data_IF_116769135839
#
_entry.id   IF_116769135839
#
_cell.length_a   1.000
_cell.length_b   1.000
_cell.length_c   1.000
_cell.angle_alpha   90.00
_cell.angle_beta   90.00
_cell.angle_gamma   90.00
#
_symmetry.space_group_name_H-M   'P 1'
#
loop_
_entity.id
_entity.type
_entity.pdbx_description
1 polymer ?
#
# COMPACT_ATOMS: atom_id res chain seq x y z
N UNK A 1 -12.59 13.88 26.87
CA UNK A 1 -12.50 12.69 27.54
C UNK A 1 -11.86 11.62 27.04
N UNK A 2 -10.58 11.16 27.11
CA UNK A 2 -10.54 9.58 26.20
C UNK A 2 -11.59 8.52 27.01
N UNK A 3 -12.20 8.38 25.70
CA UNK A 3 -13.12 6.65 25.30
C UNK A 3 -12.56 5.76 26.52
N UNK A 4 -13.63 5.26 27.28
CA UNK A 4 -13.10 3.59 27.63
C UNK A 4 -13.36 2.46 26.40
N UNK A 5 -12.07 1.91 26.17
CA UNK A 5 -11.85 0.68 25.53
C UNK A 5 -12.50 -0.21 25.71
N UNK A 6 -13.46 -1.39 24.82
CA UNK A 6 -13.80 -2.33 25.69
C UNK A 6 -12.47 -3.46 25.68
N UNK A 7 -12.91 -4.00 26.85
CA UNK A 7 -12.02 -5.41 27.26
C UNK A 7 -12.72 -6.50 26.94
N UNK A 8 -11.67 -7.65 26.58
CA UNK A 8 -12.14 -8.78 26.09
C UNK A 8 -11.14 -10.03 26.96
N UNK A 9 -11.72 -10.71 27.74
CA UNK A 9 -10.61 -11.60 28.75
C UNK A 9 -11.01 -13.25 27.69
N UNK A 10 -9.19 -13.42 27.69
CA UNK A 10 -8.90 -14.86 26.66
C UNK A 10 -8.36 -15.74 27.99
N UNK A 11 -8.94 -16.78 28.36
CA UNK A 11 -8.34 -17.41 29.25
C UNK A 11 -7.36 -16.72 30.85
N UNK A 12 -8.50 -15.72 31.11
CA UNK A 12 -8.10 -15.38 32.29
C UNK A 12 -7.37 -13.87 32.26
N UNK A 13 -6.65 -13.52 30.74
CA UNK A 13 -5.97 -12.55 30.59
C UNK A 13 -6.74 -11.33 29.82
N UNK A 14 -6.74 -10.21 30.32
CA UNK A 14 -7.49 -9.24 29.73
C UNK A 14 -6.93 -8.50 28.76
N UNK A 15 -7.68 -8.30 27.50
CA UNK A 15 -7.32 -7.61 26.07
C UNK A 15 -8.23 -6.33 26.31
N UNK A 16 -7.60 -5.07 25.68
CA UNK A 16 -8.42 -3.54 25.15
C UNK A 16 -8.27 -4.00 24.05
N UNK A 17 -9.52 -3.78 23.44
CA UNK A 17 -9.79 -3.60 22.28
C UNK A 17 -9.79 -2.33 21.68
N UNK A 18 -8.28 -2.02 21.02
CA UNK A 18 -8.08 -0.95 20.12
C UNK A 18 -8.28 -1.48 18.69
N UNK A 19 -9.51 -0.74 18.64
CA UNK A 19 -10.04 -0.72 16.87
C UNK A 19 -9.07 0.16 16.21
N UNK A 20 -8.33 1.26 16.42
CA UNK A 20 -7.36 2.16 15.44
C UNK A 20 -6.70 0.76 15.37
N UNK A 21 -5.67 0.37 16.10
CA UNK A 21 -4.75 -0.57 15.91
C UNK A 21 -5.21 -1.78 15.33
N UNK A 22 -6.68 -2.30 15.09
CA UNK A 22 -6.72 -3.66 14.76
C UNK A 22 -6.75 -4.37 15.64
N UNK A 23 -6.42 -3.93 17.01
CA UNK A 23 -5.89 -5.75 17.31
C UNK A 23 -6.64 -5.19 19.04
N UNK A 24 -6.17 -6.87 19.52
CA UNK A 24 -6.81 -6.77 20.99
C UNK A 24 -4.60 -6.83 21.84
N UNK A 25 -5.08 -5.96 22.73
CA UNK A 25 -3.57 -5.16 23.37
C UNK A 25 -3.59 -5.79 24.73
N UNK A 26 -3.17 -6.53 25.00
CA UNK A 26 -2.72 -7.27 26.60
C UNK A 26 -2.78 -5.95 27.90
N UNK A 27 -3.72 -5.84 28.78
CA UNK A 27 -3.42 -4.71 29.79
C UNK A 27 -2.50 -4.86 30.51
N UNK A 28 -1.86 -4.15 31.23
CA UNK A 28 -0.55 -4.24 31.62
C UNK A 28 1.01 -4.81 30.53
N UNK A 29 0.70 -4.92 29.46
CA UNK A 29 1.94 -4.95 28.48
C UNK A 29 1.64 -4.38 27.05
N UNK A 30 1.65 -3.45 26.38
CA UNK A 30 0.91 -3.05 24.93
C UNK A 30 2.04 -3.47 24.27
N UNK A 31 3.03 -4.56 24.16
CA UNK A 31 3.63 -4.50 23.28
C UNK A 31 3.41 -6.05 23.04
N UNK A 32 2.43 -6.80 23.61
CA UNK A 32 1.79 -8.06 23.27
C UNK A 32 0.36 -7.54 22.75
N UNK A 33 0.10 -8.08 21.58
CA UNK A 33 -1.03 -7.68 20.63
C UNK A 33 -1.28 -8.99 19.67
N UNK A 34 -2.91 -8.57 19.96
CA UNK A 34 -3.55 -9.92 18.57
C UNK A 34 -4.37 -9.37 17.82
N UNK A 35 -3.55 -9.47 16.39
CA UNK A 35 -4.39 -8.53 15.19
C UNK A 35 -5.56 -9.43 15.04
N UNK A 36 -6.61 -9.28 14.37
CA UNK A 36 -7.78 -8.90 14.30
C UNK A 36 -7.81 -8.94 12.44
N UNK A 37 -6.83 -8.67 12.06
CA UNK A 37 -6.19 -8.86 10.96
C UNK A 37 -5.66 -9.70 10.10
N UNK A 38 -4.14 -10.04 11.02
CA UNK A 38 -3.54 -11.00 10.54
C UNK A 38 -3.21 -12.40 11.07
N UNK A 39 -4.12 -12.27 12.44
CA UNK A 39 -3.61 -13.61 14.22
C UNK A 39 -4.88 -14.09 13.76
N UNK A 40 -6.29 -13.41 13.39
CA UNK A 40 -7.35 -13.89 13.39
C UNK A 40 -8.03 -14.36 12.15
N UNK A 41 -9.62 -14.92 12.04
CA UNK A 41 -10.03 -15.52 10.60
C UNK A 41 -10.70 -14.86 11.05
N UNK A 42 -11.77 -13.66 9.97
CA UNK A 42 -13.25 -13.42 10.23
C UNK A 42 -14.25 -14.75 9.60
N UNK A 43 -15.21 -15.36 9.97
CA UNK A 43 -15.73 -16.14 10.17
C UNK A 43 -17.62 -15.28 9.72
N UNK A 44 -17.54 -13.99 9.72
CA UNK A 44 -18.61 -12.99 9.81
C UNK A 44 -19.35 -13.12 10.92
N UNK A 45 -19.64 -14.03 11.49
CA UNK A 45 -20.32 -14.01 13.29
C UNK A 45 -19.74 -13.94 13.85
N UNK A 46 -17.64 -14.14 13.67
CA UNK A 46 -17.07 -13.98 14.97
C UNK A 46 -15.43 -13.75 14.26
N UNK A 47 -14.95 -13.52 15.03
CA UNK A 47 -13.39 -14.09 14.84
C UNK A 47 -13.03 -15.44 15.20
N UNK A 48 -12.39 -16.20 14.38
CA UNK A 48 -11.92 -17.19 15.10
C UNK A 48 -10.26 -17.21 15.35
N UNK A 49 -9.78 -17.05 16.66
CA UNK A 49 -7.98 -16.86 17.11
C UNK A 49 -8.11 -18.55 17.60
N UNK A 50 -6.61 -19.02 16.97
CA UNK A 50 -5.48 -20.20 17.67
C UNK A 50 -4.84 -19.15 18.68
N UNK A 51 -5.25 -19.88 19.88
CA UNK A 51 -4.53 -19.19 20.50
C UNK A 51 -3.52 -19.97 21.80
N UNK A 52 -2.29 -19.86 22.07
CA UNK A 52 -1.75 -20.03 22.97
C UNK A 52 -1.73 -19.99 24.59
N UNK A 53 -2.39 -20.72 25.54
CA UNK A 53 -2.35 -19.81 26.91
C UNK A 53 -0.83 -19.91 27.21
N UNK A 54 -0.23 -20.59 26.94
CA UNK A 54 1.56 -20.50 27.87
C UNK A 54 2.03 -19.64 27.58
N UNK A 55 1.64 -18.91 25.81
CA UNK A 55 2.81 -17.56 25.45
C UNK A 55 1.76 -16.51 25.50
N UNK A 56 0.16 -16.63 26.32
CA UNK A 56 -0.30 -15.45 25.82
C UNK A 56 -0.59 -14.78 24.44
N UNK A 57 -0.65 -15.49 23.30
CA UNK A 57 -0.07 -14.95 21.74
C UNK A 57 -1.17 -15.74 21.01
N UNK A 58 -1.31 -15.46 19.80
CA UNK A 58 -2.08 -15.66 18.38
C UNK A 58 -1.13 -16.83 18.37
N UNK A 59 -1.56 -18.20 17.75
CA UNK A 59 -1.08 -19.47 17.11
C UNK A 59 -0.25 -19.17 15.28
N UNK A 60 0.54 -19.31 15.22
CA UNK A 60 1.46 -19.02 13.75
C UNK A 60 0.85 -19.80 12.86
N UNK A 61 0.96 -21.57 12.91
CA UNK A 61 0.55 -22.42 12.79
C UNK A 61 -0.19 -23.52 13.57
N UNK A 62 -0.15 -24.54 12.52
CA UNK A 62 -1.04 -25.97 13.10
C UNK A 62 -0.23 -26.96 13.93
N UNK A 63 1.09 -26.78 14.37
CA UNK A 63 1.97 -27.52 14.37
C UNK A 63 2.03 -27.38 16.49
N UNK A 64 1.23 -26.92 16.96
CA UNK A 64 0.91 -27.11 18.65
C UNK A 64 -0.71 -27.66 18.76
N UNK A 65 -1.07 -28.67 18.15
CA UNK A 65 -2.43 -29.01 18.34
C UNK A 65 -2.56 -29.53 19.58
N UNK A 66 -1.78 -29.95 20.46
CA UNK A 66 -1.59 -30.02 22.12
C UNK A 66 -1.76 -28.83 23.17
N UNK A 67 -1.64 -27.62 22.46
CA UNK A 67 -1.36 -26.38 23.28
C UNK A 67 -2.17 -25.63 22.59
N UNK A 68 -3.02 -25.45 21.82
CA UNK A 68 -3.78 -24.61 20.57
C UNK A 68 -4.96 -24.65 21.57
N UNK A 69 -6.22 -23.38 21.99
CA UNK A 69 -7.02 -23.44 22.37
C UNK A 69 -7.87 -22.28 21.23
N UNK A 70 -8.95 -22.91 20.71
CA UNK A 70 -9.49 -21.98 19.87
C UNK A 70 -10.95 -20.79 20.60
N UNK A 71 -10.17 -19.47 20.65
CA UNK A 71 -11.42 -18.66 21.39
C UNK A 71 -11.82 -18.10 19.66
N UNK A 72 -13.59 -17.71 20.35
CA UNK A 72 -14.40 -16.98 19.53
C UNK A 72 -14.48 -15.49 20.06
N UNK A 73 -13.65 -14.90 19.25
CA UNK A 73 -13.80 -13.05 19.66
C UNK A 73 -15.21 -12.81 18.67
N UNK A 74 -16.30 -11.50 19.48
CA UNK A 74 -16.84 -11.18 19.25
C UNK A 74 -16.85 -10.00 17.32
N UNK A 75 -17.14 -10.07 16.35
CA UNK A 75 -17.39 -8.75 15.53
C UNK A 75 -17.34 -7.78 16.51
N UNK A 76 -16.46 -6.52 16.08
CA UNK A 76 -15.81 -5.45 16.28
C UNK A 76 -17.11 -4.68 16.60
N UNK A 77 -17.88 -4.38 15.13
CA UNK A 77 -19.06 -3.69 15.62
C UNK A 77 -19.91 -3.84 17.05
N UNK A 78 -19.89 -5.39 17.47
CA UNK A 78 -20.34 -5.83 18.64
C UNK A 78 -19.24 -5.26 20.08
N UNK A 79 -17.76 -6.07 19.97
CA UNK A 79 -17.10 -6.05 20.52
C UNK A 79 -16.96 -4.61 21.34
N UNK A 80 -16.79 -3.78 20.34
CA UNK A 80 -16.68 -2.39 20.53
C UNK A 80 -17.44 -1.39 19.47
N UNK A 81 -18.93 -0.72 19.45
CA UNK A 81 -19.25 -0.16 18.62
C UNK A 81 -19.46 1.17 18.48
N UNK A 82 -18.60 1.79 19.70
CA UNK A 82 -18.30 3.25 19.77
C UNK A 82 -16.65 3.21 19.11
N UNK A 83 -16.37 2.70 19.11
CA UNK A 83 -14.79 2.48 18.48
C UNK A 83 -14.82 2.46 17.45
N UNK A 84 -15.69 1.85 16.32
CA UNK A 84 -16.29 1.34 14.87
C UNK A 84 -16.71 2.50 14.14
N UNK A 85 -17.41 3.16 15.51
CA UNK A 85 -18.49 4.62 14.97
C UNK A 85 -17.18 5.74 14.73
N UNK A 86 -16.64 5.62 15.84
CA UNK A 86 -15.58 7.01 15.56
C UNK A 86 -14.44 6.67 14.80
N UNK A 87 -14.08 5.36 14.31
CA UNK A 87 -12.93 5.32 13.42
C UNK A 87 -13.32 5.14 12.15
N UNK A 88 -14.94 4.82 11.44
CA UNK A 88 -15.27 5.15 10.24
C UNK A 88 -16.40 5.84 10.00
N UNK A 89 -16.05 6.46 11.27
CA UNK A 89 -16.80 8.28 11.36
C UNK A 89 -18.40 8.14 10.77
N UNK A 90 -19.54 6.92 11.26
CA UNK A 90 -20.32 6.46 11.30
C UNK A 90 -21.21 6.59 12.69
N UNK A 91 -22.54 6.65 12.74
CA UNK A 91 -23.14 7.06 13.63
C UNK A 91 -23.33 5.66 14.40
N UNK A 92 -23.43 4.91 15.85
CA UNK A 92 -23.84 3.89 16.31
C UNK A 92 -24.73 3.41 16.07
N UNK A 93 -26.03 4.10 15.39
CA UNK A 93 -27.14 3.61 15.30
C UNK A 93 -27.03 2.73 14.00
N UNK A 94 -26.07 3.26 13.20
CA UNK A 94 -25.91 2.64 11.84
C UNK A 94 -25.73 1.26 11.72
N UNK A 95 -24.66 1.16 12.65
CA UNK A 95 -23.64 -0.30 13.05
C UNK A 95 -24.79 -1.55 13.10
N UNK A 96 -25.84 -1.37 13.35
CA UNK A 96 -27.02 -2.12 13.92
C UNK A 96 -27.17 -2.88 12.72
N UNK A 97 -27.17 -4.35 12.77
CA UNK A 97 -27.44 -5.04 11.55
C UNK A 97 -26.01 -5.41 10.67
N UNK A 98 -25.30 -4.57 10.88
CA UNK A 98 -24.03 -4.33 9.88
C UNK A 98 -22.64 -5.13 10.60
N UNK A 99 -22.01 -6.00 9.54
CA UNK A 99 -20.74 -7.12 9.53
C UNK A 99 -19.72 -5.81 10.06
N UNK A 100 -18.94 -6.12 10.18
CA UNK A 100 -17.52 -5.62 10.48
C UNK A 100 -17.31 -5.21 9.00
N UNK A 101 -17.08 -6.15 8.01
CA UNK A 101 -17.04 -5.81 6.55
C UNK A 101 -17.77 -4.79 5.81
N UNK A 102 -18.74 -4.71 6.61
CA UNK A 102 -19.73 -3.38 5.50
C UNK A 102 -19.57 -1.76 6.05
N UNK A 103 -19.02 -1.89 7.90
CA UNK A 103 -18.60 -1.24 7.93
C UNK A 103 -17.49 -0.50 7.69
N UNK A 104 -15.65 -1.36 7.49
CA UNK A 104 -14.55 -1.58 7.17
C UNK A 104 -14.40 -1.12 6.15
N UNK A 105 -15.26 -1.43 4.71
CA UNK A 105 -14.81 -1.25 3.64
C UNK A 105 -16.45 -0.48 2.90
N UNK A 106 -15.83 0.78 1.47
CA UNK A 106 -16.95 1.29 1.55
C UNK A 106 -17.96 0.77 0.24
N UNK A 107 -18.87 0.12 0.83
CA UNK A 107 -19.87 -0.37 0.13
C UNK A 107 -20.53 -0.14 -1.11
N UNK A 108 -20.29 1.38 -1.83
CA UNK A 108 -21.04 1.83 -2.50
C UNK A 108 -19.61 1.58 -3.37
N UNK A 109 -18.37 2.25 -3.36
CA UNK A 109 -17.43 1.53 -3.92
C UNK A 109 -17.49 1.08 -4.56
N UNK A 110 -17.00 -0.44 -3.59
CA UNK A 110 -16.91 -1.86 -3.73
C UNK A 110 -18.10 -2.26 -4.78
N UNK A 111 -19.19 -1.73 -4.55
CA UNK A 111 -20.58 -2.24 -5.39
C UNK A 111 -20.29 -1.22 -7.15
N UNK A 112 -19.83 -0.29 -7.27
CA UNK A 112 -19.46 0.60 -8.56
C UNK A 112 -18.37 -0.40 -9.23
N UNK A 113 -17.30 -0.92 -8.27
CA UNK A 113 -16.08 -1.85 -8.42
C UNK A 113 -16.40 -2.91 -9.49
N UNK A 114 -17.33 -3.90 -8.52
CA UNK A 114 -18.15 -4.99 -8.75
C UNK A 114 -18.93 -5.02 -10.05
N UNK A 115 -19.71 -3.62 -10.14
CA UNK A 115 -20.24 -3.65 -11.59
C UNK A 115 -19.33 -3.72 -12.85
N UNK A 116 -17.95 -3.28 -12.43
CA UNK A 116 -17.09 -2.85 -14.12
C UNK A 116 -16.24 -2.10 -14.34
N UNK A 117 -16.55 -0.85 -12.92
CA UNK A 117 -16.13 0.23 -12.95
C UNK A 117 -14.66 0.48 -12.61
N UNK A 118 -13.52 0.74 -13.19
CA UNK A 118 -11.83 0.47 -12.58
C UNK A 118 -11.95 1.73 -11.91
N UNK A 119 -11.07 1.88 -11.18
CA UNK A 119 -10.64 2.79 -10.03
C UNK A 119 -9.46 3.85 -11.10
N UNK A 120 -9.42 4.88 -10.43
CA UNK A 120 -9.13 6.30 -11.14
C UNK A 120 -7.50 6.33 -10.25
N UNK A 121 -6.58 6.63 -10.62
CA UNK A 121 -5.65 7.72 -9.77
C UNK A 121 -5.37 8.72 -10.78
N UNK A 122 -4.94 9.87 -9.73
CA UNK A 122 -4.52 11.30 -10.69
C UNK A 122 -2.59 11.25 -10.81
N UNK A 123 -2.71 11.51 -11.77
CA UNK A 123 -0.43 11.90 -11.81
C UNK A 123 -0.52 13.15 -12.64
N UNK A 124 0.05 13.50 -11.73
CA UNK A 124 0.61 15.22 -12.53
C UNK A 124 -0.95 15.72 -12.84
N UNK A 125 -1.67 15.91 -12.17
CA UNK A 125 -3.02 16.43 -12.22
C UNK A 125 -3.96 15.91 -13.74
N UNK A 126 -3.53 14.45 -14.27
CA UNK A 126 -3.93 14.03 -15.01
C UNK A 126 -4.79 12.55 -14.67
N UNK A 127 -5.98 12.07 -15.15
CA UNK A 127 -6.92 10.95 -14.84
C UNK A 127 -6.43 9.98 -14.85
N UNK A 128 -5.93 8.72 -14.99
CA UNK A 128 -5.66 7.39 -15.27
C UNK A 128 -6.58 6.64 -15.01
N UNK A 129 -7.05 5.50 -15.38
CA UNK A 129 -7.87 4.14 -14.81
C UNK A 129 -7.19 3.11 -14.61
N UNK A 130 -6.95 2.72 -13.84
CA UNK A 130 -6.19 1.79 -13.10
C UNK A 130 -7.17 0.25 -13.94
N UNK A 131 -6.16 -0.64 -14.82
CA UNK A 131 -6.57 -1.73 -15.66
C UNK A 131 -5.52 -2.98 -14.96
N UNK A 132 -5.59 -3.39 -14.30
CA UNK A 132 -4.45 -4.59 -13.84
C UNK A 132 -4.60 -5.53 -14.53
N UNK A 133 -5.49 -5.97 -15.21
CA UNK A 133 -5.31 -6.97 -16.43
C UNK A 133 -5.05 -6.85 -17.31
N UNK A 134 -4.93 -5.35 -17.89
CA UNK A 134 -3.60 -5.47 -19.13
C UNK A 134 -2.46 -5.17 -18.39
N UNK A 135 -2.09 -4.55 -16.46
CA UNK A 135 -0.96 -3.77 -15.88
C UNK A 135 -0.54 -2.79 -16.97
N UNK A 136 -1.75 -1.84 -16.71
CA UNK A 136 -1.87 -0.61 -17.09
C UNK A 136 -2.70 0.18 -16.34
N UNK A 137 -1.77 1.23 -16.46
CA UNK A 137 -2.53 2.63 -15.76
C UNK A 137 -3.09 3.20 -17.63
N UNK A 138 -3.83 3.32 -17.74
CA UNK A 138 -4.49 4.39 -19.05
C UNK A 138 -5.12 5.50 -18.56
N UNK A 139 -4.39 6.55 -19.33
CA UNK A 139 -5.18 8.09 -19.48
C UNK A 139 -6.68 8.02 -20.37
N UNK A 140 -7.44 8.94 -19.40
CA UNK A 140 -8.84 9.08 -19.57
C UNK A 140 -9.45 9.13 -21.58
N UNK A 141 -8.55 9.81 -21.82
CA UNK A 141 -8.61 10.27 -23.61
C UNK A 141 -7.66 8.50 -24.39
N UNK A 142 -7.41 7.59 -23.86
CA UNK A 142 -7.39 6.41 -23.93
C UNK A 142 -5.81 6.16 -24.20
N UNK A 143 -5.10 7.20 -24.64
CA UNK A 143 -3.83 7.17 -24.88
C UNK A 143 -2.96 8.79 -24.34
N UNK A 144 -1.79 8.25 -23.27
CA UNK A 144 -0.78 7.58 -23.59
C UNK A 144 -1.43 6.18 -22.46
N UNK A 145 -1.10 5.12 -22.72
CA UNK A 145 -0.88 4.48 -21.50
C UNK A 145 0.39 4.22 -21.03
N UNK A 146 0.41 4.39 -19.55
CA UNK A 146 1.64 3.79 -18.75
C UNK A 146 1.92 2.31 -18.55
N UNK A 147 2.39 1.12 -18.93
CA UNK A 147 2.80 0.34 -18.70
C UNK A 147 3.67 -0.19 -17.49
N UNK A 148 2.71 -0.89 -16.55
CA UNK A 148 3.00 -0.91 -15.16
C UNK A 148 3.98 -1.89 -14.83
N UNK A 149 4.53 -2.75 -16.08
CA UNK A 149 5.62 -3.92 -15.63
C UNK A 149 6.89 -2.85 -15.85
N UNK A 150 6.83 -1.67 -16.34
CA UNK A 150 7.96 -0.80 -16.43
C UNK A 150 8.30 -0.19 -15.06
N UNK A 151 7.57 -0.28 -14.22
CA UNK A 151 7.78 0.45 -12.98
C UNK A 151 8.59 -0.32 -11.89
N UNK A 152 9.73 0.32 -11.30
CA UNK A 152 10.18 -0.01 -10.42
C UNK A 152 9.27 -0.22 -8.98
N UNK A 153 9.78 -1.51 -8.59
CA UNK A 153 8.87 -1.40 -6.67
C UNK A 153 10.01 -1.11 -5.98
N UNK A 154 9.51 -0.19 -5.04
CA UNK A 154 10.39 0.05 -3.82
C UNK A 154 10.46 -0.99 -3.35
N UNK A 155 11.64 -0.78 -2.39
CA UNK A 155 12.43 -2.04 -1.76
C UNK A 155 11.92 -2.47 -0.39
N UNK A 156 10.83 -1.84 -0.05
CA UNK A 156 9.22 -2.34 0.92
C UNK A 156 8.29 -2.92 0.09
N UNK A 157 8.00 -2.61 -1.18
CA UNK A 157 6.84 -3.23 -1.69
C UNK A 157 5.73 -2.47 -2.32
N UNK A 158 5.66 -1.28 -1.54
CA UNK A 158 4.61 -0.94 -1.05
C UNK A 158 3.97 0.35 -2.26
N UNK A 159 4.86 0.59 -3.14
CA UNK A 159 4.75 2.02 -4.65
C UNK A 159 5.99 1.53 -5.20
N UNK A 160 5.20 1.83 -6.69
CA UNK A 160 5.41 1.85 -7.94
C UNK A 160 6.60 3.55 -7.87
N UNK A 161 7.93 3.08 -8.50
CA UNK A 161 8.57 4.35 -8.64
C UNK A 161 9.08 4.54 -10.24
N UNK A 162 8.93 5.93 -10.99
CA UNK A 162 9.23 6.00 -12.38
C UNK A 162 9.52 7.45 -12.23
N UNK A 163 10.50 8.09 -13.27
CA UNK A 163 10.55 8.67 -13.71
C UNK A 163 9.82 9.37 -14.81
N UNK A 164 9.03 10.22 -14.60
CA UNK A 164 7.68 10.42 -15.76
C UNK A 164 7.89 11.87 -16.01
N UNK A 165 7.59 12.41 -17.64
CA UNK A 165 7.09 13.40 -18.24
C UNK A 165 5.91 14.05 -18.13
N UNK A 166 5.45 14.95 -17.48
CA UNK A 166 4.03 15.27 -17.57
C UNK A 166 3.88 15.90 -18.85
N UNK A 167 4.76 16.72 -19.61
CA UNK A 167 4.05 17.18 -21.22
C UNK A 167 3.52 16.10 -22.03
N UNK A 168 4.56 14.55 -22.47
CA UNK A 168 4.12 13.98 -23.24
C UNK A 168 3.66 12.59 -22.51
N UNK A 169 3.16 13.18 -20.86
CA UNK A 169 2.46 11.92 -20.17
C UNK A 169 2.74 10.91 -20.25
N UNK A 170 4.05 10.57 -20.06
CA UNK A 170 4.73 9.02 -20.23
C UNK A 170 6.03 8.78 -18.98
N UNK A 171 5.78 7.43 -18.94
CA UNK A 171 7.17 7.13 -18.07
C UNK A 171 8.62 7.01 -19.24
N UNK A 172 9.71 7.94 -18.66
CA UNK A 172 10.81 7.93 -18.96
C UNK A 172 12.13 7.56 -18.21
N UNK A 173 13.21 6.43 -18.98
CA UNK A 173 14.59 6.37 -18.59
C UNK A 173 15.00 7.51 -18.85
N UNK A 174 15.72 8.01 -17.77
CA UNK A 174 16.68 9.03 -18.28
C UNK A 174 17.93 8.11 -18.40
N UNK A 175 19.46 8.29 -19.36
CA UNK A 175 19.60 8.09 -20.02
C UNK A 175 21.29 7.95 -18.59
N UNK A 176 21.66 6.94 -18.92
CA UNK A 176 23.01 6.60 -18.02
C UNK A 176 24.18 7.93 -18.02
N UNK A 177 24.36 8.23 -19.26
CA UNK A 177 25.41 9.03 -19.68
C UNK A 177 24.59 10.62 -19.74
N UNK A 178 23.51 10.59 -18.94
CA UNK A 178 22.61 12.25 -19.42
C UNK A 178 23.87 13.04 -18.60
N UNK A 179 23.76 14.50 -18.96
CA UNK A 179 24.37 15.36 -18.28
C UNK A 179 23.95 16.60 -18.20
N UNK A 180 22.52 16.59 -17.92
CA UNK A 180 21.91 17.39 -17.84
C UNK A 180 20.73 17.33 -17.58
N UNK A 181 19.73 17.53 -16.31
CA UNK A 181 18.27 17.09 -15.93
C UNK A 181 17.44 17.47 -16.79
N UNK A 182 16.35 16.39 -17.42
CA UNK A 182 15.45 17.59 -19.08
C UNK A 182 14.47 18.36 -17.65
N UNK A 183 14.02 19.00 -18.46
CA UNK A 183 13.04 19.94 -18.20
C UNK A 183 11.80 19.26 -17.98
N UNK A 184 11.37 19.80 -16.37
CA UNK A 184 9.43 18.70 -16.54
C UNK A 184 10.36 17.73 -15.94
N UNK A 185 11.10 17.11 -15.74
CA UNK A 185 10.76 15.73 -15.34
C UNK A 185 10.67 15.29 -14.00
N UNK A 186 9.84 14.72 -13.49
CA UNK A 186 9.61 14.28 -12.13
C UNK A 186 9.73 12.63 -11.97
N UNK A 187 9.95 12.71 -10.71
CA UNK A 187 10.24 11.10 -10.14
C UNK A 187 8.30 10.91 -9.30
N UNK A 188 7.48 10.11 -9.38
CA UNK A 188 6.28 9.62 -9.19
C UNK A 188 6.62 8.18 -8.44
N UNK A 189 5.95 8.52 -7.06
CA UNK A 189 5.30 7.24 -6.66
C UNK A 189 3.91 7.09 -6.88
N UNK A 190 3.71 5.72 -7.06
CA UNK A 190 2.08 4.88 -7.43
C UNK A 190 2.08 4.17 -6.31
N UNK A 191 0.93 3.86 -5.76
CA UNK A 191 0.36 2.93 -4.64
C UNK A 191 0.50 1.34 -5.49
N UNK A 192 0.99 0.22 -4.70
CA UNK A 192 0.94 -0.69 -5.52
C UNK A 192 -0.24 -1.40 -5.54
N UNK A 193 -0.36 -2.54 -6.92
CA UNK A 193 -1.52 -3.20 -7.34
C UNK A 193 -3.01 -3.20 -5.84
N UNK A 194 -2.06 -3.44 -4.89
CA UNK A 194 -3.26 -3.98 -3.37
C UNK A 194 -4.39 -2.38 -2.97
N UNK A 195 -3.25 -1.99 -3.24
CA UNK A 195 -3.71 -0.26 -2.80
C UNK A 195 -4.58 0.52 -4.32
N UNK A 196 -4.01 0.27 -5.38
CA UNK A 196 -4.93 0.69 -6.44
C UNK A 196 -6.31 0.35 -6.97
N UNK A 197 -6.20 -1.39 -6.64
CA UNK A 197 -7.43 -2.03 -6.88
C UNK A 197 -7.50 -3.40 -6.71
N UNK A 198 -7.94 -3.23 -5.26
CA UNK A 198 -7.59 -4.12 -4.26
C UNK A 198 -8.30 -5.57 -4.97
N UNK A 199 -9.73 -5.01 -5.46
CA UNK A 199 -10.42 -6.23 -5.67
C UNK A 199 -9.71 -6.44 -7.23
N UNK A 200 -9.10 -6.04 -8.33
CA UNK A 200 -8.56 -6.48 -9.49
C UNK A 200 -7.10 -7.38 -8.57
N UNK A 201 -6.29 -6.85 -7.87
CA UNK A 201 -5.57 -7.63 -7.48
C UNK A 201 -5.56 -9.27 -6.92
N UNK A 202 -6.75 -8.98 -5.83
CA UNK A 202 -7.33 -10.23 -5.99
C UNK A 202 -7.64 -11.34 -6.40
N UNK A 203 -8.53 -10.83 -7.00
CA UNK A 203 -8.78 -11.78 -8.47
C UNK A 203 -7.36 -12.12 -9.39
N UNK A 204 -6.18 -11.12 -9.77
CA UNK A 204 -5.24 -11.51 -10.29
C UNK A 204 -4.14 -12.50 -9.73
N UNK A 205 -4.67 -12.53 -8.39
CA UNK A 205 -3.70 -13.50 -7.60
C UNK A 205 -4.31 -14.86 -6.68
N UNK A 206 -5.61 -14.79 -7.27
CA UNK A 206 -6.82 -15.41 -6.72
C UNK A 206 -6.64 -16.10 -5.22
N UNK A 207 -6.86 -14.51 -4.74
CA UNK A 207 -7.09 -14.74 -3.16
C UNK A 207 -8.52 -14.12 -3.32
N UNK A 208 -8.44 -14.49 -1.77
CA UNK A 208 -10.04 -14.14 -1.02
C UNK A 208 -10.34 -12.45 -1.04
N UNK A 209 -11.33 -11.93 -1.82
CA UNK A 209 -11.78 -10.80 -2.39
C UNK A 209 -11.74 -9.60 -0.71
N UNK A 210 -12.86 -10.39 -0.23
CA UNK A 210 -13.31 -9.92 1.54
C UNK A 210 -12.17 -9.99 2.42
N UNK A 211 -10.67 -10.52 2.31
CA UNK A 211 -9.36 -11.05 3.04
C UNK A 211 -8.72 -9.50 2.93
N UNK A 212 -8.47 -9.68 1.18
CA UNK A 212 -7.77 -8.64 1.12
C UNK A 212 -8.46 -7.17 0.74
N UNK A 213 -9.66 -7.25 0.87
CA UNK A 213 -10.10 -5.65 1.25
C UNK A 213 -10.17 -5.27 2.58
N UNK A 214 -10.40 -6.50 3.62
CA UNK A 214 -9.88 -5.70 4.77
C UNK A 214 -8.86 -5.33 5.04
N UNK A 215 -7.83 -5.92 4.39
CA UNK A 215 -6.20 -5.59 4.66
C UNK A 215 -6.47 -4.15 3.86
N UNK A 216 -6.70 -3.71 2.84
CA UNK A 216 -6.61 -2.99 1.63
C UNK A 216 -8.05 -2.31 1.41
N UNK A 217 -8.95 -1.57 2.02
CA UNK A 217 -10.49 -0.88 1.69
C UNK A 217 -9.87 -0.15 0.53
N UNK A 218 -10.80 -0.38 -0.42
CA UNK A 218 -11.03 1.15 -2.05
C UNK A 218 -10.63 2.10 -1.28
N UNK A 219 -10.14 3.04 -1.92
CA UNK A 219 -9.59 4.25 -2.00
C UNK A 219 -10.67 4.99 -2.67
N UNK A 220 -11.01 5.45 -2.32
CA UNK A 220 -11.74 7.23 -3.09
C UNK A 220 -11.13 8.16 -3.89
N UNK A 221 -10.19 8.48 -3.13
CA UNK A 221 -9.02 9.34 -3.69
C UNK A 221 -7.88 8.48 -3.98
N UNK A 222 -7.34 8.29 -5.36
CA UNK A 222 -6.02 7.85 -5.73
C UNK A 222 -5.30 9.15 -6.35
N UNK A 223 -4.12 9.39 -5.53
CA UNK A 223 -3.17 10.32 -6.25
C UNK A 223 -1.76 9.71 -6.31
N UNK A 224 -0.92 10.23 -7.34
CA UNK A 224 0.86 10.05 -7.28
C UNK A 224 1.42 10.57 -6.42
N UNK A 225 2.10 10.11 -5.86
CA UNK A 225 2.93 11.09 -5.02
C UNK A 225 4.06 12.06 -5.59
N UNK A 226 4.42 13.16 -5.95
CA UNK A 226 5.34 13.95 -6.90
C UNK A 226 6.50 14.23 -5.72
N UNK A 227 7.45 13.55 -6.48
CA UNK A 227 9.39 13.83 -5.95
C UNK A 227 10.17 14.64 -7.15
N UNK A 228 10.93 15.71 -6.00
CA UNK A 228 11.55 16.93 -7.17
C UNK A 228 12.81 15.99 -7.60
N UNK A 229 12.85 15.94 -8.40
CA UNK A 229 14.03 15.03 -9.38
C UNK A 229 15.63 15.79 -8.80
N UNK A 230 15.65 16.85 -7.77
CA UNK A 230 16.53 17.29 -6.89
C UNK A 230 16.55 16.18 -5.73
N UNK A 231 15.73 15.64 -5.37
CA UNK A 231 15.87 14.64 -3.77
C UNK A 231 15.98 13.02 -4.17
N UNK A 232 16.66 12.63 -5.72
CA UNK A 232 16.62 11.70 -6.76
C UNK A 232 18.34 11.77 -6.61
N UNK A 233 18.60 9.87 -7.36
CA UNK A 233 19.61 9.92 -7.74
C UNK A 233 20.33 10.74 -8.74
N UNK A 234 19.74 11.26 -10.00
CA UNK A 234 19.74 12.01 -10.71
C UNK A 234 20.74 13.47 -10.72
N UNK A 235 20.55 14.20 -9.98
CA UNK A 235 21.68 15.38 -9.66
C UNK A 235 23.04 14.73 -9.59
N UNK A 236 23.30 13.70 -8.60
CA UNK A 236 24.84 13.01 -8.41
C UNK A 236 25.20 12.10 -9.90
N UNK A 237 24.38 11.56 -10.34
CA UNK A 237 24.57 10.88 -11.47
C UNK A 237 25.10 11.86 -12.92
N UNK A 238 24.49 13.05 -12.94
CA UNK A 238 24.60 14.29 -13.87
C UNK A 238 25.90 14.73 -13.35
N UNK A 239 26.10 15.22 -12.33
CA UNK A 239 27.89 15.85 -12.08
C UNK A 239 28.67 14.79 -12.16
N UNK A 240 28.13 13.18 -11.50
CA UNK A 240 29.95 12.63 -12.19
C UNK A 240 29.89 12.29 -13.54
N UNK A 241 28.94 12.44 -14.68
CA UNK A 241 28.90 12.35 -16.03
C UNK A 241 29.68 13.70 -16.76
N UNK A 242 29.27 14.92 -16.01
CA UNK A 242 30.14 15.70 -16.57
C UNK A 242 31.64 15.90 -16.15
N UNK A 243 32.31 15.40 -14.83
CA UNK A 243 32.90 15.14 -14.84
C UNK A 243 34.29 14.19 -15.43
N UNK A 244 33.92 12.86 -15.86
CA UNK A 244 34.01 12.30 -16.85
C UNK A 244 34.21 12.64 -17.96
N UNK A 245 33.32 13.29 -18.37
CA UNK A 245 33.62 14.02 -19.96
C UNK A 245 34.78 15.13 -19.99
N UNK A 246 34.89 15.70 -18.84
CA UNK A 246 35.49 16.75 -18.68
C UNK A 246 37.40 16.22 -18.75
N UNK A 247 37.18 14.97 -17.86
CA UNK A 247 38.32 14.40 -17.90
C UNK A 247 38.95 13.69 -18.93
N UNK A 248 38.12 13.01 -19.50
CA UNK A 248 38.23 12.55 -21.28
C UNK A 248 38.35 13.67 -22.52
N UNK A 249 37.97 14.99 -22.06
CA UNK A 249 38.23 15.91 -22.72
C UNK A 249 40.42 16.28 -22.77
N UNK A 250 40.10 16.98 -21.46
CA UNK A 250 41.27 16.93 -20.79
C UNK A 250 42.51 15.80 -21.40
N UNK A 251 42.44 14.47 -21.33
CA UNK A 251 43.16 13.25 -21.84
C UNK A 251 43.36 13.34 -23.42
N UNK A 252 42.46 13.71 -24.02
CA UNK A 252 42.51 14.28 -25.38
C UNK A 252 43.15 15.38 -25.74
N UNK A 253 43.11 16.21 -25.22
CA UNK A 253 43.99 17.18 -25.70
C UNK A 253 45.33 17.16 -25.33
N UNK A 254 45.78 16.27 -24.58
CA UNK A 254 46.78 16.07 -24.06
C UNK A 254 47.87 15.29 -25.32
N UNK A 255 46.58 14.14 -25.52
CA UNK A 255 47.27 13.62 -26.49
C UNK A 255 47.53 14.04 -27.47
N UNK A 256 46.87 15.39 -28.34
CA UNK A 256 46.64 15.40 -28.94
C UNK A 256 48.11 16.38 -29.61
N UNK A 257 48.76 17.13 -28.06
CA UNK A 257 49.77 18.01 -27.78
C UNK A 257 51.18 17.22 -28.03
N UNK A 258 50.84 15.61 -27.64
CA UNK A 258 51.80 14.96 -27.69
C UNK A 258 52.13 13.88 -29.00
N UNK A 259 51.51 14.23 -30.33
CA UNK A 259 52.18 13.70 -31.67
C UNK A 259 52.86 14.58 -32.34
N UNK A 260 53.75 13.96 -32.42
CA UNK A 260 55.10 14.96 -33.16
C UNK A 260 54.29 15.75 -34.69
N UNK A 261 54.78 16.54 -34.87
CA UNK A 261 54.06 17.16 -36.38
C UNK A 261 55.21 16.52 -37.48
N UNK A 262 54.91 15.24 -38.46
CA UNK A 262 55.68 14.96 -39.14
C UNK A 262 55.72 15.98 -40.80
#
# INVERSE_FOLDING_TARGET
MKRKQAVFTIEGTDFAADIDRMALVQIGNSANEISFINDMKDLGTHYQLLYLPDKISAAQALFDKNKVVEIRVPPLVQLDPEGMAEKYGCPIADLAGKTDFEVMVDQELLGRRLAGELPQIEICGDKYFVDLRLNQLRHEDFNPQINMKRLDLSSDGTTYQAFYQPLIKQVVEPDHNLTAIPEGLVMIEIPNELKLDPVGAARKYGLEEKDVLRMFPIQKELKAKQISVEDTGLPALVQRNRQNQQQEEKQQRNRKKLRPKF
#
